data_IF_068657513106
#
_entry.id   IF_068657513106
#
_cell.length_a   1.000
_cell.length_b   1.000
_cell.length_c   1.000
_cell.angle_alpha   90.00
_cell.angle_beta   90.00
_cell.angle_gamma   90.00
#
_symmetry.space_group_name_H-M   'P 1'
#
loop_
_entity.id
_entity.type
_entity.pdbx_description
1 polymer ?
#
# COMPACT_ATOMS: atom_id res chain seq x y z
N UNK A 1 5.95 5.94 -0.14
CA UNK A 1 6.27 4.94 -1.53
C UNK A 1 5.25 3.75 -2.01
N UNK A 2 5.31 2.67 -1.57
CA UNK A 2 4.03 2.30 -2.09
C UNK A 2 2.92 2.72 -2.96
N UNK A 3 2.02 3.27 -1.94
CA UNK A 3 0.65 3.89 -1.78
C UNK A 3 1.25 5.46 -3.15
N UNK A 4 2.02 5.68 -2.52
CA UNK A 4 1.93 7.19 -3.64
C UNK A 4 2.44 6.59 -4.87
N UNK A 5 3.05 5.63 -5.34
CA UNK A 5 2.88 4.87 -6.92
C UNK A 5 2.10 4.48 -7.14
N UNK A 6 1.00 3.80 -6.54
CA UNK A 6 0.17 3.12 -6.40
C UNK A 6 -1.29 4.12 -6.94
N UNK A 7 -1.49 5.40 -5.99
CA UNK A 7 -2.59 6.16 -6.11
C UNK A 7 -2.01 7.03 -7.30
N UNK A 8 -0.87 7.81 -7.52
CA UNK A 8 -0.17 8.62 -7.87
C UNK A 8 -0.41 8.13 -9.74
N UNK A 9 -0.14 7.08 -9.84
CA UNK A 9 -0.58 6.21 -11.18
C UNK A 9 -2.08 6.33 -11.63
N UNK A 10 -3.25 5.70 -10.46
CA UNK A 10 -4.40 6.18 -11.23
C UNK A 10 -5.17 7.59 -11.25
N UNK A 11 -4.81 8.18 -10.56
CA UNK A 11 -4.96 9.88 -10.29
C UNK A 11 -4.95 10.33 -12.08
N UNK A 12 -6.17 11.32 -11.55
CA UNK A 12 -6.48 12.62 -12.51
C UNK A 12 -5.34 13.58 -12.52
N UNK A 13 -3.93 13.31 -13.65
CA UNK A 13 -3.22 14.49 -13.24
C UNK A 13 -1.61 14.27 -13.12
N UNK A 14 -0.92 15.28 -12.20
CA UNK A 14 0.45 14.68 -12.20
C UNK A 14 0.56 14.53 -11.03
N UNK A 15 1.48 13.92 -10.06
CA UNK A 15 1.28 13.86 -9.00
C UNK A 15 2.94 13.71 -8.54
N UNK A 16 3.56 14.51 -7.93
CA UNK A 16 4.98 14.66 -7.73
C UNK A 16 5.52 14.25 -5.96
N UNK A 17 6.32 13.38 -5.60
CA UNK A 17 6.39 12.76 -4.63
C UNK A 17 7.60 13.11 -3.75
N UNK A 18 8.01 13.61 -3.11
CA UNK A 18 9.22 13.81 -2.34
C UNK A 18 9.62 12.75 -1.10
N UNK A 19 10.86 12.33 -0.99
CA UNK A 19 11.34 11.45 0.50
C UNK A 19 10.94 9.97 -0.68
N UNK A 20 10.83 9.68 -1.28
CA UNK A 20 10.66 8.42 -1.47
C UNK A 20 11.69 7.80 -1.51
N UNK A 21 11.33 6.31 -0.56
CA UNK A 21 12.41 5.68 -0.42
C UNK A 21 12.92 4.52 -1.33
N UNK A 22 13.81 4.59 -2.21
CA UNK A 22 13.94 4.13 -2.95
C UNK A 22 14.74 2.23 -2.71
N UNK A 23 13.96 1.46 -2.24
CA UNK A 23 13.89 -0.16 -2.06
C UNK A 23 13.63 -0.67 -2.59
N UNK A 24 14.16 -2.22 -2.96
CA UNK A 24 13.68 -3.22 -4.37
C UNK A 24 12.35 -2.96 -4.11
N UNK A 25 11.72 -3.03 -3.00
CA UNK A 25 10.19 -3.28 -2.61
C UNK A 25 9.73 -1.83 -3.39
N UNK A 26 9.93 -0.78 -3.07
CA UNK A 26 8.85 0.29 -3.99
C UNK A 26 9.71 0.50 -5.42
N UNK A 27 10.75 0.14 -5.62
CA UNK A 27 11.07 -0.05 -7.05
C UNK A 27 10.65 -1.39 -8.12
N UNK A 28 10.09 -2.11 -7.69
CA UNK A 28 9.27 -3.35 -7.84
C UNK A 28 7.61 -2.93 -8.27
N UNK A 29 7.41 -2.13 -7.52
CA UNK A 29 5.97 -1.36 -7.56
C UNK A 29 5.92 -0.42 -8.60
N UNK A 30 7.09 0.63 -8.49
CA UNK A 30 7.23 1.21 -10.03
C UNK A 30 7.47 1.00 -11.12
N UNK A 31 8.38 0.18 -11.52
CA UNK A 31 8.41 -0.86 -12.25
C UNK A 31 7.25 -1.47 -13.09
N UNK A 32 6.45 -2.05 -12.16
CA UNK A 32 4.82 -2.53 -12.68
C UNK A 32 4.24 -1.76 -13.19
N UNK A 33 4.05 -0.40 -12.26
CA UNK A 33 3.41 0.77 -13.45
C UNK A 33 3.99 1.21 -14.24
N UNK A 34 4.94 0.77 -14.88
CA UNK A 34 5.86 1.68 -16.19
C UNK A 34 4.87 0.45 -17.11
N UNK A 35 5.57 -0.86 -16.47
CA UNK A 35 5.09 -2.19 -17.06
C UNK A 35 3.93 -1.98 -18.05
N UNK A 36 2.60 -1.06 -16.75
CA UNK A 36 0.90 -1.30 -17.18
C UNK A 36 1.18 0.21 -17.92
N UNK A 37 2.19 0.84 -18.54
CA UNK A 37 2.07 1.79 -19.52
C UNK A 37 1.84 3.07 -18.91
N UNK A 38 2.53 3.44 -17.03
CA UNK A 38 2.19 4.98 -16.58
C UNK A 38 3.47 5.63 -17.27
N UNK A 39 3.69 6.68 -17.39
CA UNK A 39 5.24 7.35 -17.24
C UNK A 39 5.52 8.08 -15.90
N UNK A 40 6.94 7.22 -15.41
CA UNK A 40 6.89 7.84 -14.41
C UNK A 40 8.18 8.19 -14.39
N UNK A 41 9.48 9.55 -14.31
CA UNK A 41 10.60 10.21 -14.02
C UNK A 41 10.56 9.91 -12.30
N UNK A 42 12.39 9.35 -12.25
CA UNK A 42 12.69 9.24 -11.00
C UNK A 42 12.75 7.77 -11.04
N UNK A 43 13.22 7.42 -9.56
CA UNK A 43 13.58 7.81 -8.76
C UNK A 43 14.79 9.06 -8.67
N UNK A 44 14.89 10.23 -8.36
CA UNK A 44 15.75 11.26 -8.40
C UNK A 44 16.56 11.93 -7.33
N UNK A 45 17.01 10.84 -5.82
CA UNK A 45 17.34 11.55 -4.87
C UNK A 45 15.91 11.29 -3.71
N UNK A 46 15.32 10.60 -4.08
CA UNK A 46 13.88 10.60 -3.40
C UNK A 46 12.67 11.24 -3.83
N UNK A 47 13.11 11.75 -5.40
CA UNK A 47 12.07 12.50 -6.14
C UNK A 47 11.63 11.77 -7.22
N UNK A 48 10.30 11.69 -7.40
CA UNK A 48 9.66 10.68 -8.46
C UNK A 48 8.42 11.95 -8.82
N UNK A 49 8.18 11.79 -10.49
CA UNK A 49 7.12 12.25 -10.97
C UNK A 49 5.88 10.97 -11.50
N UNK A 50 5.01 11.36 -11.76
CA UNK A 50 4.22 10.77 -11.87
C UNK A 50 2.80 10.89 -12.81
N UNK A 51 2.89 10.61 -13.76
CA UNK A 51 1.77 10.95 -14.94
C UNK A 51 0.90 9.95 -14.65
N UNK A 52 -0.06 10.56 -14.22
CA UNK A 52 -1.24 9.54 -13.42
C UNK A 52 -2.18 9.30 -14.90
N UNK A 53 -2.56 8.13 -15.15
CA UNK A 53 -3.50 7.84 -16.19
C UNK A 53 -4.75 7.90 -16.05
N UNK A 54 -5.38 8.12 -14.72
CA UNK A 54 -6.75 7.78 -14.62
C UNK A 54 -6.93 6.46 -14.17
N UNK A 55 -8.42 6.31 -13.12
CA UNK A 55 -8.93 5.06 -12.91
C UNK A 55 -8.90 3.91 -14.03
N UNK A 56 -9.21 4.44 -14.69
CA UNK A 56 -9.39 3.20 -16.45
C UNK A 56 -7.95 3.32 -17.06
N UNK A 57 -7.28 3.88 -17.06
CA UNK A 57 -6.23 4.26 -18.02
C UNK A 57 -5.23 3.01 -17.88
N UNK A 58 -4.57 2.33 -16.53
CA UNK A 58 -3.83 1.14 -16.94
C UNK A 58 -3.99 0.32 -18.41
N UNK A 59 -2.79 0.24 -18.62
CA UNK A 59 -2.77 -0.97 -19.93
C UNK A 59 -2.32 -2.35 -19.32
N UNK A 60 -2.58 -3.19 -19.78
CA UNK A 60 -1.65 -4.62 -20.41
C UNK A 60 -1.02 -5.00 -20.36
N UNK A 61 0.03 -5.33 -19.28
CA UNK A 61 1.46 -6.23 -19.02
C UNK A 61 1.75 -6.78 -20.38
N UNK A 62 3.16 -6.79 -20.94
CA UNK A 62 3.70 -7.45 -22.22
C UNK A 62 3.73 -8.84 -21.39
N UNK A 63 3.88 -9.12 -20.29
CA UNK A 63 4.50 -10.28 -19.93
C UNK A 63 3.89 -10.02 -17.93
N UNK A 64 4.41 -11.30 -16.89
CA UNK A 64 4.37 -11.10 -15.79
C UNK A 64 4.82 -10.04 -15.25
N UNK A 65 4.14 -9.41 -14.18
CA UNK A 65 4.62 -8.18 -13.38
C UNK A 65 5.52 -8.69 -12.70
N UNK A 66 6.87 -8.75 -12.28
CA UNK A 66 7.77 -9.48 -10.87
C UNK A 66 8.03 -8.00 -9.91
N UNK A 67 7.59 -8.38 -8.72
CA UNK A 67 7.64 -7.59 -7.64
C UNK A 67 8.49 -7.99 -6.86
N UNK A 68 9.63 -8.94 -7.01
CA UNK A 68 10.82 -9.22 -6.26
C UNK A 68 10.34 -10.08 -5.03
N UNK A 69 10.79 -9.56 -3.90
CA UNK A 69 10.85 -9.90 -2.56
C UNK A 69 9.29 -9.36 -1.90
N UNK A 70 8.58 -8.28 -2.50
CA UNK A 70 7.59 -7.59 -1.94
C UNK A 70 6.18 -8.18 -1.63
N UNK A 71 6.19 -8.77 -0.72
CA UNK A 71 4.66 -9.00 0.01
C UNK A 71 3.88 -8.12 0.10
N UNK A 72 4.15 -7.19 0.44
CA UNK A 72 3.29 -5.55 0.16
C UNK A 72 2.73 -5.37 -1.22
N UNK A 73 3.49 -5.64 -2.00
CA UNK A 73 3.26 -5.12 -3.52
C UNK A 73 2.17 -6.17 -4.15
N UNK A 74 2.41 -7.76 -3.76
CA UNK A 74 1.29 -8.23 -4.53
C UNK A 74 0.55 -7.99 -4.25
N UNK A 75 0.21 -8.74 -2.55
CA UNK A 75 -1.10 -8.21 -2.13
C UNK A 75 -1.87 -7.15 -2.40
N UNK A 76 -1.11 -6.09 -2.64
CA UNK A 76 -2.16 -4.65 -3.17
C UNK A 76 -2.53 -5.17 -4.53
N UNK A 77 -1.58 -4.97 -5.47
CA UNK A 77 -1.65 -5.77 -6.94
C UNK A 77 -2.65 -6.52 -6.82
N UNK A 78 -2.81 -7.91 -5.60
CA UNK A 78 -4.28 -8.37 -6.34
C UNK A 78 -5.29 -7.58 -6.13
N UNK A 79 -5.93 -6.71 -5.50
CA UNK A 79 -7.03 -6.50 -5.27
C UNK A 79 -7.47 -4.94 -6.38
N UNK A 80 -6.01 -4.06 -6.84
CA UNK A 80 -6.38 -3.25 -8.08
C UNK A 80 -5.90 -4.33 -9.47
N UNK A 81 -5.37 -5.09 -9.80
CA UNK A 81 -5.63 -6.02 -11.08
C UNK A 81 -6.83 -6.76 -10.73
N UNK A 82 -7.41 -7.22 -10.01
CA UNK A 82 -8.90 -8.16 -9.82
C UNK A 82 -9.68 -7.65 -10.96
N UNK A 83 -9.46 -6.24 -10.84
CA UNK A 83 -10.76 -4.97 -11.14
C UNK A 83 -10.33 -4.54 -12.73
N UNK A 84 -9.33 -4.40 -13.48
CA UNK A 84 -8.70 -4.17 -14.50
C UNK A 84 -9.45 -5.09 -16.35
N UNK A 85 -9.63 -4.38 -16.79
CA UNK A 85 -10.18 -5.07 -18.00
C UNK A 85 -9.13 -6.11 -18.45
N UNK A 86 -7.77 -6.37 -18.01
CA UNK A 86 -6.84 -7.44 -18.94
C UNK A 86 -6.76 -8.23 -18.01
N UNK A 87 -6.40 -9.79 -18.22
CA UNK A 87 -5.62 -10.21 -17.74
C UNK A 87 -4.10 -10.25 -17.63
N UNK A 88 -3.53 -10.71 -15.61
CA UNK A 88 -2.15 -10.29 -15.62
C UNK A 88 -2.07 -11.59 -14.30
N UNK A 89 -0.31 -11.40 -14.43
CA UNK A 89 0.32 -12.18 -13.85
C UNK A 89 1.22 -11.95 -12.85
N UNK A 90 1.02 -12.22 -11.41
CA UNK A 90 2.13 -11.61 -10.72
C UNK A 90 3.06 -12.65 -9.93
N UNK A 91 4.48 -12.45 -10.09
CA UNK A 91 5.35 -13.36 -9.68
C UNK A 91 6.24 -12.71 -8.61
N UNK A 92 7.33 -13.39 -8.00
CA UNK A 92 8.12 -12.79 -6.57
C UNK A 92 9.47 -13.96 -6.95
N UNK A 93 10.32 -13.52 -6.36
CA UNK A 93 11.83 -14.22 -6.22
C UNK A 93 11.24 -15.69 -5.30
N UNK A 94 12.27 -16.14 -4.75
CA UNK A 94 12.15 -17.75 -4.01
C UNK A 94 10.93 -17.51 -2.49
N UNK A 95 11.37 -16.56 -1.94
CA UNK A 95 10.95 -15.93 -0.16
C UNK A 95 9.49 -15.66 -0.46
N UNK A 96 8.94 -14.90 -1.60
CA UNK A 96 7.57 -14.38 -1.93
C UNK A 96 6.89 -15.52 -2.45
N UNK A 97 7.66 -16.64 -3.23
CA UNK A 97 6.60 -17.67 -3.72
C UNK A 97 6.28 -18.44 -3.24
N UNK A 98 7.24 -18.58 -1.70
CA UNK A 98 6.88 -19.34 -0.50
C UNK A 98 5.15 -19.48 0.10
N UNK A 99 5.31 -17.52 0.29
CA UNK A 99 4.03 -17.23 0.87
C UNK A 99 2.68 -17.09 0.47
N UNK A 100 1.81 -17.56 1.35
CA UNK A 100 0.08 -17.73 1.44
C UNK A 100 -0.37 -16.83 0.97
N UNK A 101 -1.44 -16.50 -0.54
CA UNK A 101 -2.15 -15.44 -0.80
C UNK A 101 -3.37 -15.14 -0.68
N UNK A 102 -3.83 -16.57 0.03
CA UNK A 102 -5.38 -17.37 0.32
C UNK A 102 -6.37 -16.01 1.18
N UNK A 103 -5.84 -15.49 1.67
CA UNK A 103 -6.27 -14.01 2.92
C UNK A 103 -6.15 -12.81 1.85
N UNK A 104 -5.62 -12.64 0.92
CA UNK A 104 -6.20 -11.47 -0.26
C UNK A 104 -6.99 -12.17 -1.48
N UNK A 105 -7.11 -13.06 -1.94
CA UNK A 105 -7.45 -13.98 -3.25
C UNK A 105 -9.12 -14.19 -2.76
N UNK A 106 -9.27 -14.76 -1.27
CA UNK A 106 -10.68 -15.56 -1.08
C UNK A 106 -11.74 -14.32 -0.65
N UNK A 107 -10.97 -13.26 -0.11
CA UNK A 107 -11.96 -12.28 0.00
C UNK A 107 -12.46 -11.88 -1.72
N UNK A 108 -10.99 -11.34 -2.86
CA UNK A 108 -11.42 -11.06 -3.40
C UNK A 108 -12.21 -11.86 -4.29
N UNK A 109 -12.08 -13.19 -4.26
CA UNK A 109 -12.95 -13.96 -5.14
C UNK A 109 -14.40 -14.11 -4.51
N UNK A 110 -15.10 -13.46 -3.41
CA UNK A 110 -16.06 -13.60 -2.66
C UNK A 110 -16.34 -12.05 -3.31
N UNK A 111 -15.86 -10.86 -3.77
CA UNK A 111 -16.48 -10.11 -4.51
C UNK A 111 -16.36 -10.17 -5.90
N UNK A 112 -16.11 -11.10 -6.23
CA UNK A 112 -16.18 -11.81 -8.38
C UNK A 112 -14.87 -11.85 -8.92
N UNK A 113 -13.92 -11.75 -8.06
CA UNK A 113 -12.86 -11.91 -9.18
C UNK A 113 -12.49 -13.63 -9.29
N UNK A 114 -11.72 -13.49 -10.27
CA UNK A 114 -11.33 -14.92 -10.97
C UNK A 114 -9.51 -14.65 -10.70
N UNK A 115 -9.08 -15.49 -9.56
CA UNK A 115 -7.88 -15.61 -9.33
C UNK A 115 -7.83 -16.51 -9.19
N UNK A 116 -6.53 -17.26 -9.75
CA UNK A 116 -5.84 -18.52 -9.50
C UNK A 116 -4.59 -18.93 -8.99
N UNK A 117 -4.35 -19.47 -7.96
CA UNK A 117 -3.09 -19.49 -7.62
C UNK A 117 -2.14 -20.79 -7.56
N UNK A 118 -0.97 -21.23 -7.62
CA UNK A 118 -0.57 -22.21 -7.42
C UNK A 118 -0.71 -23.07 -6.16
N UNK A 119 0.06 -24.42 -6.19
CA UNK A 119 -0.56 -25.07 -4.71
C UNK A 119 -0.17 -24.22 -3.71
N UNK A 120 -1.04 -24.67 -2.58
CA UNK A 120 -1.28 -24.32 -1.49
C UNK A 120 -1.36 -22.59 -1.09
N UNK A 121 -2.30 -22.48 -2.36
CA UNK A 121 -2.46 -20.71 -2.68
C UNK A 121 -1.35 -19.74 -2.52
N UNK A 122 -0.17 -19.92 -3.21
CA UNK A 122 1.04 -19.02 -3.26
C UNK A 122 1.00 -18.35 -4.91
N UNK A 123 2.32 -17.28 -4.68
CA UNK A 123 2.11 -17.07 -6.26
C UNK A 123 2.74 -18.30 -6.85
N UNK A 124 2.69 -17.76 -8.43
CA UNK A 124 2.29 -16.85 -9.33
C UNK A 124 1.02 -16.71 -9.17
N UNK A 125 0.64 -15.76 -8.93
CA UNK A 125 -1.18 -15.12 -9.05
C UNK A 125 -1.34 -14.87 -10.45
N UNK A 126 -2.75 -15.70 -10.91
CA UNK A 126 -3.09 -15.36 -12.05
C UNK A 126 -4.51 -15.01 -12.21
N UNK A 127 -4.38 -13.46 -12.13
CA UNK A 127 -5.97 -12.64 -12.34
C UNK A 127 -6.24 -12.33 -13.59
N UNK A 128 -7.57 -12.82 -13.74
CA UNK A 128 -8.44 -12.56 -14.69
C UNK A 128 -8.75 -11.47 -15.08
N UNK A 129 -9.13 -10.68 -15.91
CA UNK A 129 -9.54 -9.66 -16.13
C UNK A 129 -10.81 -9.31 -16.53
N UNK A 130 -11.53 -8.34 -16.90
CA UNK A 130 -12.95 -7.42 -17.10
C UNK A 130 -14.26 -8.45 -16.52
N UNK A 131 -13.81 -8.94 -15.32
CA UNK A 131 -15.07 -9.18 -13.58
C UNK A 131 -15.36 -7.94 -13.49
N UNK A 132 -16.92 -8.21 -13.52
CA UNK A 132 -17.50 -7.00 -12.49
C UNK A 132 -17.31 -7.58 -10.98
N UNK A 133 -17.01 -6.43 -10.33
CA UNK A 133 -16.49 -7.05 -8.94
C UNK A 133 -18.15 -6.07 -8.28
N UNK A 134 -18.50 -6.73 -7.34
CA UNK A 134 -19.44 -6.35 -6.20
C UNK A 134 -18.86 -6.07 -4.68
N UNK A 135 -19.30 -5.06 -4.26
CA UNK A 135 -18.84 -4.87 -2.85
C UNK A 135 -18.76 -5.52 -1.77
N UNK A 136 -18.42 -5.83 -0.58
CA UNK A 136 -19.02 -7.15 0.44
C UNK A 136 -18.51 -6.20 1.98
N UNK A 137 -19.07 -6.69 2.18
CA UNK A 137 -18.32 -6.50 4.12
C UNK A 137 -17.64 -7.45 4.89
N UNK A 138 -16.38 -7.17 4.77
CA UNK A 138 -15.51 -8.46 5.15
C UNK A 138 -14.63 -8.19 6.35
N UNK A 139 -15.71 -9.31 7.21
CA UNK A 139 -14.55 -9.50 8.68
C UNK A 139 -13.59 -9.97 8.90
N UNK A 140 -12.48 -9.20 9.13
CA UNK A 140 -10.95 -10.01 8.58
C UNK A 140 -10.84 -10.54 9.96
N UNK A 141 -10.67 -11.69 9.90
CA UNK A 141 -10.35 -12.98 11.14
C UNK A 141 -8.73 -12.63 11.91
N UNK A 142 -8.04 -12.45 10.72
CA UNK A 142 -6.50 -11.61 11.53
C UNK A 142 -6.25 -10.07 11.37
N UNK A 143 -6.09 -9.56 12.08
CA UNK A 143 -5.29 -8.14 11.78
C UNK A 143 -4.19 -7.59 10.79
N UNK A 144 -4.64 -7.07 9.51
CA UNK A 144 -3.71 -7.44 8.50
C UNK A 144 -3.72 -6.09 7.89
N UNK A 145 -3.29 -5.02 8.01
CA UNK A 145 -3.04 -3.91 6.79
C UNK A 145 -3.04 -4.07 5.29
N UNK A 146 -2.59 -4.77 4.84
CA UNK A 146 -2.06 -5.45 3.05
C UNK A 146 -3.68 -6.20 2.87
N UNK A 147 -3.75 -6.67 3.79
CA UNK A 147 -6.05 -7.57 3.18
C UNK A 147 -6.27 -6.43 3.36
N UNK A 148 -6.85 -5.57 4.32
CA UNK A 148 -7.57 -4.10 4.07
C UNK A 148 -7.39 -3.88 3.13
N UNK A 149 -6.03 -3.21 2.81
CA UNK A 149 -5.80 -2.06 1.78
C UNK A 149 -6.19 -2.96 0.27
N UNK A 150 -6.54 -4.06 0.15
CA UNK A 150 -6.16 -4.84 -1.20
C UNK A 150 -7.86 -4.73 -1.07
N UNK A 151 -8.35 -4.95 -0.44
CA UNK A 151 -9.92 -4.67 -0.43
C UNK A 151 -10.73 -3.64 -0.90
N UNK A 152 -10.06 -2.59 0.29
CA UNK A 152 -10.51 -1.14 -0.30
C UNK A 152 -9.68 -0.50 -1.45
N UNK A 153 -8.27 -1.05 -2.45
CA UNK A 153 -8.48 -0.76 -3.34
C UNK A 153 -9.40 -1.59 -4.70
N UNK A 154 -9.35 -2.17 -4.26
CA UNK A 154 -10.69 -3.26 -5.44
C UNK A 154 -12.07 -2.81 -5.23
N UNK A 155 -12.39 -2.14 -3.80
CA UNK A 155 -13.73 -1.29 -3.71
C UNK A 155 -13.82 -0.16 -4.39
N UNK A 156 -12.80 0.34 -4.98
CA UNK A 156 -12.06 1.65 -5.40
C UNK A 156 -13.28 1.69 -7.08
N UNK A 157 -13.49 0.18 -7.38
CA UNK A 157 -14.02 -0.17 -8.86
C UNK A 157 -15.43 -1.02 -8.78
N UNK A 158 -15.60 -1.76 -7.17
CA UNK A 158 -16.42 -2.23 -7.04
C UNK A 158 -18.23 -1.92 -7.08
N UNK A 159 -19.18 -2.86 -7.70
CA UNK A 159 -20.41 -2.00 -7.53
C UNK A 159 -21.27 -1.78 -5.85
N UNK A 160 -21.17 -0.74 -6.16
CA UNK A 160 -21.62 -0.61 -4.02
C UNK A 160 -20.62 -0.29 -2.97
N UNK A 161 -20.75 -0.58 -1.76
CA UNK A 161 -19.84 0.00 -0.98
C UNK A 161 -18.82 -1.47 -0.25
N UNK A 162 -17.80 -1.51 -0.43
CA UNK A 162 -16.09 -2.89 0.19
C UNK A 162 -16.34 -1.64 1.41
N UNK A 163 -16.18 -2.56 2.50
CA UNK A 163 -16.09 -2.29 4.15
C UNK A 163 -15.17 -3.55 4.52
N UNK A 164 -13.90 -3.26 5.18
CA UNK A 164 -13.53 -4.14 5.84
C UNK A 164 -13.34 -3.68 7.58
N UNK A 165 -13.45 -4.63 8.15
CA UNK A 165 -13.69 -4.60 9.77
C UNK A 165 -12.50 -5.36 10.44
N UNK A 166 -11.46 -4.47 11.02
CA UNK A 166 -10.06 -5.34 11.55
C UNK A 166 -10.50 -5.70 12.93
N UNK A 167 -10.23 -7.00 13.51
CA UNK A 167 -10.10 -7.52 14.90
C UNK A 167 -9.06 -6.68 15.55
N UNK A 168 -8.00 -6.25 15.61
CA UNK A 168 -7.51 -5.37 15.91
C UNK A 168 -6.70 -3.98 15.01
N UNK A 169 -6.15 -2.93 15.89
CA UNK A 169 -5.90 -2.27 15.35
C UNK A 169 -4.66 -1.79 14.01
N UNK A 170 -4.88 -1.75 12.63
CA UNK A 170 -3.78 -1.78 11.81
C UNK A 170 -3.42 -0.78 11.30
N UNK A 171 -2.15 -0.54 10.59
CA UNK A 171 -1.80 0.46 10.09
C UNK A 171 -2.67 1.18 8.96
N UNK A 172 -2.71 2.67 8.95
CA UNK A 172 -4.20 3.13 8.08
C UNK A 172 -3.92 4.44 7.10
N UNK A 173 -2.01 3.93 6.49
CA UNK A 173 -1.96 4.40 5.40
C UNK A 173 -2.60 4.59 4.09
N UNK A 174 -3.24 3.38 3.78
CA UNK A 174 -4.14 3.66 2.86
C UNK A 174 -5.09 4.06 2.57
N UNK A 175 -5.97 4.37 4.15
CA UNK A 175 -6.89 5.53 4.45
C UNK A 175 -7.00 6.74 4.51
N UNK A 176 -5.68 7.26 4.71
CA UNK A 176 -4.64 8.30 4.46
C UNK A 176 -5.25 8.88 3.40
N UNK A 177 -3.74 8.35 2.26
CA UNK A 177 -3.67 8.58 1.51
C UNK A 177 -4.95 8.58 0.33
N UNK A 178 -5.73 7.45 0.36
CA UNK A 178 -7.16 7.41 -0.31
C UNK A 178 -7.29 9.21 -0.04
N UNK A 179 -7.72 9.63 0.97
CA UNK A 179 -7.93 10.69 1.39
C UNK A 179 -7.34 11.62 0.64
N UNK A 180 -6.18 11.98 0.86
CA UNK A 180 -5.22 13.27 0.45
C UNK A 180 -5.13 13.03 -0.90
N UNK A 181 -5.53 11.87 -1.95
CA UNK A 181 -6.05 12.18 -3.61
C UNK A 181 -7.37 12.25 -3.41
N UNK A 182 -8.07 12.72 -2.53
CA UNK A 182 -9.79 13.01 -2.81
C UNK A 182 -10.46 12.19 -2.74
N UNK A 183 -10.53 10.44 -2.70
CA UNK A 183 -10.93 9.37 -2.45
C UNK A 183 -11.84 9.62 -1.37
N UNK A 184 -13.22 9.51 -0.69
CA UNK A 184 -13.84 9.29 0.24
C UNK A 184 -13.64 8.01 1.01
N UNK A 185 -13.09 8.06 2.08
CA UNK A 185 -12.82 7.08 3.13
C UNK A 185 -13.43 7.30 4.63
N UNK A 186 -15.20 6.50 4.50
CA UNK A 186 -15.88 6.08 5.80
C UNK A 186 -15.07 4.83 6.90
N UNK A 187 -15.32 5.69 7.94
CA UNK A 187 -14.70 5.42 9.09
C UNK A 187 -15.29 4.94 10.13
N UNK A 188 -15.94 4.15 10.79
CA UNK A 188 -17.02 3.94 11.89
C UNK A 188 -16.00 2.66 13.04
N UNK A 189 -15.61 3.45 13.92
CA UNK A 189 -14.60 2.12 14.89
C UNK A 189 -13.66 1.87 14.08
N UNK A 190 -13.75 0.39 14.21
CA UNK A 190 -12.79 -0.65 13.35
C UNK A 190 -13.06 -0.74 11.92
N UNK A 191 -14.40 -0.31 11.39
CA UNK A 191 -14.57 -0.60 10.06
C UNK A 191 -13.77 0.44 9.38
N UNK A 192 -13.02 0.47 8.28
CA UNK A 192 -13.03 1.27 7.26
C UNK A 192 -13.71 0.76 5.85
N UNK A 193 -14.28 1.80 4.98
CA UNK A 193 -15.09 1.79 3.52
C UNK A 193 -15.12 2.66 2.70
N UNK A 194 -15.31 2.09 1.73
CA UNK A 194 -15.19 3.01 0.27
C UNK A 194 -16.11 2.50 -0.69
N UNK A 195 -17.28 3.67 -1.01
CA UNK A 195 -18.27 3.19 -2.36
C UNK A 195 -17.09 2.78 -3.82
N UNK A 196 -17.21 2.38 -4.32
CA UNK A 196 -16.79 2.28 -5.92
C UNK A 196 -17.40 3.87 -7.01
N UNK A 197 -16.59 3.62 -8.17
CA UNK A 197 -16.96 4.50 -9.43
C UNK A 197 -16.78 6.06 -8.99
N UNK A 198 -15.60 6.35 -7.84
CA UNK A 198 -15.03 7.78 -7.41
C UNK A 198 -13.80 7.67 -7.94
N UNK A 199 -13.63 9.06 -8.43
CA UNK A 199 -11.88 9.21 -9.22
C UNK A 199 -10.76 9.47 -7.74
N UNK A 200 -10.02 9.92 -8.10
CA UNK A 200 -8.36 9.94 -7.96
C UNK A 200 -7.92 11.42 -8.39
N UNK A 201 -7.35 12.50 -7.77
CA UNK A 201 -7.01 13.40 -7.61
C UNK A 201 -5.68 13.29 -8.11
N UNK A 202 -4.33 14.21 -8.26
CA UNK A 202 -3.40 13.91 -8.47
C UNK A 202 -2.80 15.01 -7.60
N UNK A 203 -1.93 14.80 -6.69
CA UNK A 203 -1.47 15.82 -5.74
C UNK A 203 -0.22 15.59 -5.47
N UNK A 204 0.43 16.53 -4.21
CA UNK A 204 1.89 16.20 -4.19
C UNK A 204 1.83 15.37 -2.81
N UNK A 205 3.16 14.75 -2.62
CA UNK A 205 3.43 13.38 -1.57
C UNK A 205 4.42 14.00 -0.98
N UNK A 206 4.88 14.44 0.39
CA UNK A 206 6.05 14.02 0.94
C UNK A 206 5.57 13.22 2.08
N UNK A 207 6.52 12.24 1.74
CA UNK A 207 6.64 10.70 2.43
C UNK A 207 7.37 11.04 3.97
N UNK A 208 7.19 10.71 4.84
CA UNK A 208 7.89 10.68 5.69
C UNK A 208 8.64 9.76 6.36
N UNK A 209 10.03 9.74 6.56
CA UNK A 209 10.77 9.26 7.02
C UNK A 209 10.49 7.78 7.86
N UNK A 210 10.54 7.01 7.37
CA UNK A 210 9.94 5.65 8.11
C UNK A 210 10.46 5.64 9.47
N UNK A 211 9.44 5.29 10.25
CA UNK A 211 9.71 4.67 12.00
C UNK A 211 10.53 3.21 12.25
N UNK A 212 9.80 2.35 11.05
CA UNK A 212 10.55 1.99 11.22
C UNK A 212 12.21 1.77 10.96
N UNK A 213 12.49 2.48 10.14
CA UNK A 213 14.31 2.21 10.13
C UNK A 213 14.81 3.31 10.82
N UNK A 214 14.05 4.36 12.00
CA UNK A 214 14.11 5.24 12.88
C UNK A 214 14.60 4.50 13.80
N UNK A 215 13.79 3.63 14.30
CA UNK A 215 13.69 2.34 15.13
C UNK A 215 15.14 2.54 16.02
N UNK A 216 15.54 1.88 14.62
CA UNK A 216 17.29 1.00 15.00
C UNK A 216 18.26 2.70 15.75
N UNK A 217 18.22 3.54 14.99
CA UNK A 217 18.31 4.94 15.69
C UNK A 217 17.98 5.09 17.05
N UNK A 218 16.65 5.02 17.36
CA UNK A 218 15.87 5.15 18.67
C UNK A 218 16.48 4.38 19.67
N UNK A 219 16.82 3.69 19.06
CA UNK A 219 17.40 2.00 20.52
C UNK A 219 18.96 2.27 20.47
N UNK A 220 19.60 2.53 19.10
CA UNK A 220 21.26 2.84 19.52
C UNK A 220 21.47 3.86 20.24
N UNK A 221 20.70 4.92 19.87
CA UNK A 221 20.71 6.00 20.91
C UNK A 221 20.48 6.13 22.47
N UNK A 222 19.35 5.12 22.60
CA UNK A 222 19.08 4.74 23.75
C UNK A 222 19.94 4.16 24.57
N UNK A 223 20.90 2.70 24.29
CA UNK A 223 21.83 1.98 24.46
C UNK A 223 23.35 2.63 24.77
N UNK A 224 23.80 3.25 24.01
CA UNK A 224 25.26 3.85 23.60
C UNK A 224 25.14 4.88 24.53
N UNK A 225 25.93 4.79 25.43
CA UNK A 225 26.44 5.61 26.46
C UNK A 225 26.87 7.07 25.84
N UNK A 226 26.16 8.60 26.34
CA UNK A 226 26.25 10.08 25.71
C UNK A 226 26.56 9.88 24.40
N UNK A 227 25.13 9.28 24.29
CA UNK A 227 24.35 9.53 22.76
C UNK A 227 23.44 10.61 22.49
N UNK A 228 23.56 11.42 21.67
CA UNK A 228 22.83 12.63 21.38
C UNK A 228 22.62 12.61 19.70
N UNK A 229 21.06 12.21 19.22
CA UNK A 229 20.70 11.72 18.17
C UNK A 229 19.33 12.83 17.53
N UNK A 230 19.37 13.49 16.49
CA UNK A 230 18.16 14.22 15.76
C UNK A 230 17.54 13.46 14.81
N UNK A 231 16.67 12.41 14.79
CA UNK A 231 15.85 11.96 13.50
C UNK A 231 14.79 13.30 13.30
N UNK A 232 15.18 13.39 11.97
CA UNK A 232 14.41 14.64 11.14
C UNK A 232 13.31 14.10 10.62
N UNK A 233 12.05 14.50 10.07
CA UNK A 233 10.92 13.89 9.10
C UNK A 233 10.15 12.53 9.56
N UNK A 234 10.45 12.54 10.93
CA UNK A 234 9.94 11.36 11.10
C UNK A 234 8.16 11.04 10.98
N UNK A 235 8.06 9.81 10.37
CA UNK A 235 6.16 9.77 10.32
C UNK A 235 5.58 9.43 11.52
N UNK A 236 4.82 10.62 12.17
CA UNK A 236 4.33 9.91 13.51
C UNK A 236 2.90 9.60 13.81
N UNK A 237 2.55 8.64 12.59
CA UNK A 237 1.23 8.09 12.67
C UNK A 237 0.80 7.30 14.17
N UNK A 238 -0.57 7.63 14.61
CA UNK A 238 -0.26 6.97 15.97
C UNK A 238 -0.48 5.33 15.73
N UNK A 239 -1.02 4.99 14.72
CA UNK A 239 -0.78 3.50 14.45
C UNK A 239 0.56 3.13 13.97
N UNK A 240 1.49 3.47 14.25
CA UNK A 240 3.35 3.40 13.99
C UNK A 240 3.92 3.75 15.18
N UNK A 241 3.98 4.46 16.06
CA UNK A 241 4.49 5.09 17.26
C UNK A 241 4.65 4.25 18.54
N UNK A 242 4.07 2.47 18.33
CA UNK A 242 4.31 2.00 19.31
C UNK A 242 6.03 1.66 20.04
N UNK A 243 6.78 1.65 19.19
CA UNK A 243 8.40 1.85 19.55
C UNK A 243 8.67 3.20 20.61
N UNK A 244 8.43 4.11 20.08
CA UNK A 244 8.56 5.39 20.93
C UNK A 244 7.58 5.19 22.36
N UNK A 245 6.64 4.79 22.03
CA UNK A 245 6.31 4.81 23.40
C UNK A 245 6.47 3.71 24.25
N UNK A 246 6.78 3.18 24.15
CA UNK A 246 7.66 1.43 24.97
C UNK A 246 9.16 2.06 25.49
N UNK A 247 9.95 3.20 24.17
CA UNK A 247 11.05 3.24 24.96
C UNK A 247 11.08 4.13 26.00
N UNK A 248 9.82 5.41 26.10
CA UNK A 248 9.76 6.49 26.89
C UNK A 248 9.04 5.32 28.32
N UNK A 249 8.66 4.33 28.46
CA UNK A 249 7.91 3.76 29.15
C UNK A 249 9.45 2.76 30.00
N UNK A 250 10.52 2.90 29.20
CA UNK A 250 11.74 1.72 29.50
C UNK A 250 12.51 3.21 30.06
N UNK A 251 12.17 4.57 30.52
CA UNK A 251 13.02 5.36 30.45
C UNK A 251 14.03 6.09 29.58
N UNK A 252 13.63 5.48 28.49
CA UNK A 252 14.47 6.42 26.82
C UNK A 252 14.46 7.84 27.29
N UNK A 253 15.64 8.88 27.06
CA UNK A 253 15.15 10.09 26.69
C UNK A 253 14.49 10.56 25.52
N UNK A 254 13.87 10.65 24.79
CA UNK A 254 12.84 11.18 23.70
C UNK A 254 12.69 12.21 24.00
N UNK A 255 12.60 13.58 23.08
CA UNK A 255 11.91 14.44 23.28
C UNK A 255 11.41 14.38 21.53
N UNK A 256 9.96 15.10 21.38
CA UNK A 256 9.03 15.00 20.29
C UNK A 256 9.31 16.68 19.94
N UNK A 257 9.71 17.38 18.41
CA UNK A 257 9.96 18.40 18.26
C UNK A 257 9.41 18.45 17.02
N UNK A 258 8.75 19.78 17.03
CA UNK A 258 8.15 20.16 15.67
C UNK A 258 7.26 19.29 15.16
N UNK A 259 6.46 18.76 15.58
CA UNK A 259 4.92 17.97 15.25
C UNK A 259 4.26 18.14 14.60
N UNK A 260 3.82 17.69 13.12
CA UNK A 260 2.91 17.94 11.98
C UNK A 260 2.34 17.30 11.72
N UNK A 261 0.71 17.32 10.90
CA UNK A 261 -0.36 16.31 10.81
C UNK A 261 0.39 16.11 9.23
#
# INVERSE_FOLDING_TARGET
>A
SHRSIMLGALADGVTEVKGFLEGEDSLATLQAFRDMGVTIEGPDDGFVRIHGVGMHGLQAPRGPLYLGNSGTAMRLFAGLLAVQHFDSELTGDASLSGRPMGRVADPLRAMGAVIDTAEGGRPPLKIRGGQKLSGIHYEMPVASAQVKSCLLLAGLYAEGSTSVTEPAPTRDHTERMLAGFGYHVHRDGATASVSGGGKLTATNIDVPADISSSAFFLVAASIAPGSDLVLRHVGMNPTRVGVINILNQMGASIEILDERE
#
